data_IF_679812187859
#
_entry.id   IF_679812187859
#
_cell.length_a   1.000
_cell.length_b   1.000
_cell.length_c   1.000
_cell.angle_alpha   90.00
_cell.angle_beta   90.00
_cell.angle_gamma   90.00
#
_symmetry.space_group_name_H-M   'P 1'
#
loop_
_entity.id
_entity.type
_entity.pdbx_description
1 polymer ?
#
# COMPACT_ATOMS: atom_id res chain seq x y z
N UNK A 1 -24.30 61.34 23.96
CA UNK A 1 -25.05 61.51 22.83
C UNK A 1 -24.40 61.35 21.79
N UNK A 2 -24.70 59.74 21.41
CA UNK A 2 -23.46 59.32 20.73
C UNK A 2 -23.20 59.81 18.95
N UNK A 3 -22.47 60.22 18.43
CA UNK A 3 -22.23 61.13 16.78
C UNK A 3 -23.26 60.03 15.75
N UNK A 4 -24.05 59.06 15.60
CA UNK A 4 -25.00 58.67 15.20
C UNK A 4 -26.10 59.76 15.76
N UNK A 5 -26.20 59.75 16.52
CA UNK A 5 -27.93 60.87 17.10
C UNK A 5 -27.39 62.48 16.26
N UNK A 6 -25.86 62.58 15.85
CA UNK A 6 -25.76 64.30 15.09
C UNK A 6 -25.89 63.68 13.91
N UNK A 7 -25.55 62.79 13.12
CA UNK A 7 -25.07 62.74 11.47
C UNK A 7 -27.26 62.42 11.26
N UNK A 8 -27.82 61.87 12.41
CA UNK A 8 -29.29 61.81 12.13
C UNK A 8 -30.28 63.00 11.74
N UNK A 9 -29.54 64.00 12.57
CA UNK A 9 -30.13 65.76 12.30
C UNK A 9 -29.72 66.31 11.48
N UNK A 10 -28.18 65.73 10.92
CA UNK A 10 -27.57 66.52 9.61
C UNK A 10 -28.60 66.12 8.70
N UNK A 11 -28.84 64.97 8.33
CA UNK A 11 -29.79 64.05 7.35
C UNK A 11 -31.28 64.32 7.35
N UNK A 12 -31.92 64.57 8.62
CA UNK A 12 -33.36 65.34 8.64
C UNK A 12 -32.91 66.72 8.20
N UNK A 13 -32.22 67.38 8.35
CA UNK A 13 -31.90 68.64 7.92
C UNK A 13 -31.96 69.00 6.23
N UNK A 14 -30.99 67.71 5.73
CA UNK A 14 -31.21 68.04 4.43
C UNK A 14 -32.53 67.64 3.54
N UNK A 15 -32.71 66.87 4.60
CA UNK A 15 -34.20 66.31 3.80
C UNK A 15 -35.23 67.18 3.90
N UNK A 16 -35.15 67.94 4.67
CA UNK A 16 -36.00 68.66 4.92
C UNK A 16 -35.91 70.30 3.83
N UNK A 17 -34.82 70.33 3.61
CA UNK A 17 -34.48 71.42 2.82
C UNK A 17 -34.87 70.90 1.30
N UNK A 18 -34.45 69.73 1.16
CA UNK A 18 -34.72 69.41 -0.43
C UNK A 18 -36.37 69.16 -0.60
N UNK A 19 -37.12 68.66 0.58
CA UNK A 19 -38.95 68.63 0.82
C UNK A 19 -38.99 69.75 0.03
N UNK A 20 -38.29 71.09 1.00
CA UNK A 20 -38.90 72.23 0.81
C UNK A 20 -38.87 72.64 -0.93
N UNK A 21 -37.63 72.68 -1.39
CA UNK A 21 -37.30 72.52 -3.16
C UNK A 21 -38.13 71.37 -3.46
N UNK A 22 -38.07 70.86 -3.68
CA UNK A 22 -39.18 70.08 -4.28
C UNK A 22 -40.67 70.12 -4.14
N UNK A 23 -41.04 70.98 -3.25
CA UNK A 23 -42.89 71.63 -3.18
C UNK A 23 -42.72 72.77 -3.92
N UNK A 24 -41.53 73.63 -3.74
CA UNK A 24 -41.66 74.63 -4.40
C UNK A 24 -41.28 74.67 -5.70
N UNK A 25 -40.18 73.51 -6.32
CA UNK A 25 -40.48 73.25 -8.04
C UNK A 25 -41.81 73.02 -8.42
N UNK A 26 -42.53 72.44 -7.44
CA UNK A 26 -44.08 71.28 -8.11
C UNK A 26 -44.97 72.46 -8.30
N UNK A 27 -44.85 73.79 -7.63
CA UNK A 27 -46.36 74.73 -6.99
C UNK A 27 -45.70 75.91 -7.97
N UNK A 28 -45.21 76.09 -9.30
CA UNK A 28 -44.38 77.21 -9.96
C UNK A 28 -45.34 78.39 -10.33
N UNK A 29 -47.17 77.65 -10.71
CA UNK A 29 -47.78 78.36 -11.61
C UNK A 29 -48.90 77.90 -10.66
N UNK A 30 -50.23 78.69 -10.32
CA UNK A 30 -51.25 78.61 -9.73
C UNK A 30 -52.14 77.95 -9.59
N UNK A 31 -52.44 77.21 -11.18
CA UNK A 31 -52.73 76.19 -11.98
C UNK A 31 -52.53 74.59 -11.40
N UNK A 32 -51.39 74.57 -10.95
CA UNK A 32 -51.10 73.17 -10.28
C UNK A 32 -51.27 73.01 -9.01
N UNK A 33 -52.32 74.08 -8.44
CA UNK A 33 -53.01 73.86 -7.07
C UNK A 33 -54.14 72.78 -7.51
N UNK A 34 -54.58 72.83 -8.76
CA UNK A 34 -56.05 72.15 -9.02
C UNK A 34 -56.12 70.43 -9.15
N UNK A 35 -54.26 70.01 -8.89
CA UNK A 35 -53.57 68.60 -8.72
C UNK A 35 -53.18 68.29 -7.58
N UNK A 36 -53.69 69.10 -6.28
CA UNK A 36 -52.93 68.35 -5.49
C UNK A 36 -52.64 67.32 -4.88
N UNK A 37 -54.57 66.89 -5.02
CA UNK A 37 -55.03 65.79 -4.76
C UNK A 37 -54.17 64.44 -5.56
N UNK A 38 -53.73 64.37 -6.68
CA UNK A 38 -53.18 63.42 -7.35
C UNK A 38 -51.73 63.43 -6.94
N UNK A 39 -51.16 64.81 -6.39
CA UNK A 39 -49.89 64.54 -6.45
C UNK A 39 -49.62 64.34 -5.03
N UNK A 40 -50.90 64.34 -4.20
CA UNK A 40 -50.90 64.05 -2.69
C UNK A 40 -50.68 62.51 -2.76
N UNK A 41 -51.46 61.89 -3.59
CA UNK A 41 -51.80 60.69 -3.51
C UNK A 41 -50.45 59.72 -4.31
N UNK A 42 -49.71 60.30 -5.08
CA UNK A 42 -48.63 59.67 -5.42
C UNK A 42 -47.66 60.47 -4.46
N UNK A 43 -47.02 61.17 -3.10
CA UNK A 43 -46.41 61.50 -2.58
C UNK A 43 -46.39 60.11 -1.07
N UNK A 44 -47.97 59.74 -0.57
CA UNK A 44 -48.56 58.71 0.00
C UNK A 44 -48.03 57.36 -0.50
N UNK A 45 -48.04 57.23 -1.61
CA UNK A 45 -47.90 55.84 -2.33
C UNK A 45 -46.53 55.70 -2.25
N UNK A 46 -45.88 56.53 -2.90
CA UNK A 46 -44.44 56.14 -2.54
C UNK A 46 -43.82 56.28 -1.43
N UNK A 47 -44.30 57.02 -0.26
CA UNK A 47 -43.84 56.81 1.05
C UNK A 47 -44.51 55.50 1.64
N UNK A 48 -45.46 54.98 1.34
CA UNK A 48 -45.65 53.27 1.53
C UNK A 48 -44.96 52.71 1.01
N UNK A 49 -44.47 52.48 -0.16
CA UNK A 49 -43.58 51.82 -1.03
C UNK A 49 -42.30 51.97 -0.76
N UNK A 50 -41.57 53.08 0.12
CA UNK A 50 -40.76 53.17 0.77
C UNK A 50 -40.66 52.48 2.14
N UNK A 51 -41.56 52.92 3.04
CA UNK A 51 -41.42 51.92 4.27
C UNK A 51 -41.71 50.45 3.97
N UNK A 52 -42.15 49.87 2.99
CA UNK A 52 -42.22 48.82 3.09
C UNK A 52 -41.00 47.79 2.45
N UNK A 53 -40.51 48.75 1.70
CA UNK A 53 -38.81 48.17 1.48
C UNK A 53 -38.02 48.18 2.54
N UNK A 54 -38.19 49.40 3.06
CA UNK A 54 -37.51 49.49 4.30
C UNK A 54 -37.48 48.69 5.05
N UNK A 55 -38.93 47.84 5.62
CA UNK A 55 -39.40 46.66 6.54
C UNK A 55 -38.68 45.91 6.06
N UNK A 56 -39.07 45.28 4.71
CA UNK A 56 -38.55 43.88 3.94
C UNK A 56 -36.38 43.82 4.29
N UNK A 57 -36.11 45.52 3.72
CA UNK A 57 -34.95 45.06 4.07
C UNK A 57 -34.29 45.17 5.56
N UNK A 58 -34.76 45.65 6.44
CA UNK A 58 -34.17 45.78 7.54
C UNK A 58 -34.77 44.37 8.46
N UNK A 59 -35.84 43.46 8.23
CA UNK A 59 -35.60 42.23 8.55
C UNK A 59 -34.98 41.24 7.75
N UNK A 60 -34.69 41.44 6.59
CA UNK A 60 -33.60 40.65 6.10
C UNK A 60 -32.19 40.94 6.51
N UNK A 61 -31.93 42.20 7.20
CA UNK A 61 -30.46 42.40 7.37
C UNK A 61 -30.38 41.93 8.93
N UNK A 62 -31.46 41.78 9.86
CA UNK A 62 -31.82 41.55 11.52
C UNK A 62 -31.88 39.52 11.11
N UNK A 63 -32.59 39.04 10.19
CA UNK A 63 -32.13 37.71 10.06
C UNK A 63 -30.82 36.97 9.39
N UNK A 64 -30.52 37.79 8.87
CA UNK A 64 -28.87 37.82 8.54
C UNK A 64 -28.08 37.66 9.47
N UNK A 65 -28.34 38.49 10.05
CA UNK A 65 -27.47 38.97 11.79
C UNK A 65 -27.32 37.68 12.61
N UNK A 66 -29.24 37.13 12.48
CA UNK A 66 -29.05 35.97 13.51
C UNK A 66 -28.43 35.43 13.01
N UNK A 67 -28.77 34.70 11.90
CA UNK A 67 -28.28 33.48 11.15
C UNK A 67 -26.52 33.41 11.23
N UNK A 68 -26.05 34.37 11.26
CA UNK A 68 -24.48 34.85 11.27
C UNK A 68 -24.44 34.61 12.77
N UNK A 69 -24.36 35.48 13.81
CA UNK A 69 -24.54 34.72 15.43
C UNK A 69 -24.72 33.31 15.30
N UNK A 70 -25.75 32.72 15.03
CA UNK A 70 -25.94 31.37 15.30
C UNK A 70 -24.85 30.35 15.07
N UNK A 71 -24.31 31.00 13.55
CA UNK A 71 -23.10 29.96 13.20
C UNK A 71 -21.81 30.53 13.85
N UNK A 72 -21.79 31.37 14.20
CA UNK A 72 -20.65 31.88 15.10
C UNK A 72 -20.37 31.08 16.38
N UNK A 73 -21.54 30.74 17.12
CA UNK A 73 -21.67 30.09 18.56
C UNK A 73 -21.32 28.72 17.81
N UNK A 74 -22.47 27.57 16.67
CA UNK A 74 -22.05 26.69 16.46
C UNK A 74 -20.06 26.35 16.24
N UNK A 75 -19.49 27.28 15.90
CA UNK A 75 -18.10 27.49 15.07
C UNK A 75 -16.97 26.79 16.42
N UNK A 76 -17.79 27.96 17.50
CA UNK A 76 -17.09 28.32 18.56
C UNK A 76 -17.39 26.95 19.32
N UNK A 77 -18.11 26.28 19.44
CA UNK A 77 -18.73 24.61 20.17
C UNK A 77 -17.98 23.99 19.48
N UNK A 78 -17.97 24.13 17.80
CA UNK A 78 -17.22 22.32 17.43
C UNK A 78 -15.92 23.07 17.75
N UNK A 79 -14.82 24.20 17.35
CA UNK A 79 -13.56 24.87 17.58
C UNK A 79 -13.21 24.00 18.95
N UNK A 80 -14.24 24.43 20.46
CA UNK A 80 -14.03 23.43 21.92
C UNK A 80 -13.94 22.09 21.98
N UNK A 81 -15.11 21.45 20.92
CA UNK A 81 -14.91 19.93 20.75
C UNK A 81 -13.54 19.44 20.16
N UNK A 82 -12.87 20.21 19.10
CA UNK A 82 -11.91 19.99 18.17
C UNK A 82 -10.25 19.81 19.24
N UNK A 83 -10.61 21.21 20.37
CA UNK A 83 -9.66 21.03 21.17
C UNK A 83 -9.54 20.24 22.10
N UNK A 84 -10.89 19.69 22.72
CA UNK A 84 -11.37 18.58 23.63
C UNK A 84 -10.71 17.32 22.93
N UNK A 85 -11.13 16.75 22.12
CA UNK A 85 -10.42 15.61 21.03
C UNK A 85 -9.20 15.92 21.13
N UNK A 86 -8.53 17.05 20.58
CA UNK A 86 -6.54 16.82 20.76
C UNK A 86 -5.94 16.72 21.73
N UNK A 87 -6.64 17.11 22.82
CA UNK A 87 -6.04 16.86 24.31
C UNK A 87 -6.19 15.20 24.59
N UNK A 88 -7.15 14.77 24.36
CA UNK A 88 -7.76 13.08 24.35
C UNK A 88 -6.68 12.51 23.27
N UNK A 89 -6.38 12.65 22.33
CA UNK A 89 -5.30 12.30 21.32
C UNK A 89 -4.12 12.25 21.70
N UNK A 90 -3.40 13.62 22.68
CA UNK A 90 -2.25 13.87 22.60
C UNK A 90 -2.04 12.75 24.23
N UNK A 91 -3.27 12.46 25.04
CA UNK A 91 -3.13 11.56 26.37
C UNK A 91 -2.85 9.79 25.91
N UNK A 92 -3.38 9.84 24.29
CA UNK A 92 -3.53 8.42 24.20
C UNK A 92 -2.05 8.44 23.31
N UNK A 93 -1.56 9.38 22.86
CA UNK A 93 -0.33 9.16 22.31
C UNK A 93 0.90 9.06 23.85
N UNK A 94 0.48 10.12 24.68
CA UNK A 94 1.47 10.08 26.06
C UNK A 94 1.44 8.34 25.90
N UNK A 95 0.42 7.55 26.06
CA UNK A 95 0.47 6.59 26.88
C UNK A 95 0.68 5.13 25.94
N UNK A 96 1.53 5.59 24.90
CA UNK A 96 2.17 4.55 23.54
C UNK A 96 3.61 5.26 24.03
N UNK A 97 4.36 5.98 24.88
CA UNK A 97 5.11 5.94 24.97
C UNK A 97 6.13 4.44 25.79
N UNK A 98 7.14 4.27 25.32
CA UNK A 98 7.34 2.82 25.73
C UNK A 98 6.85 1.74 24.70
N UNK A 99 6.07 1.92 23.93
CA UNK A 99 5.61 0.73 22.67
C UNK A 99 7.17 0.90 21.82
N UNK A 100 7.77 1.54 21.23
CA UNK A 100 8.48 1.56 20.30
C UNK A 100 9.71 0.56 21.17
N UNK A 101 10.17 0.75 22.43
CA UNK A 101 10.97 -0.08 23.41
C UNK A 101 10.48 -1.71 23.19
N UNK A 102 9.13 -1.80 23.64
CA UNK A 102 8.51 -3.06 23.79
C UNK A 102 8.51 -4.05 21.93
N UNK A 103 8.69 -3.08 20.89
CA UNK A 103 8.26 -3.39 20.08
C UNK A 103 9.65 -3.74 18.84
N UNK A 104 10.60 -3.11 19.89
CA UNK A 104 12.43 -3.95 19.56
C UNK A 104 12.33 -5.33 20.12
N UNK A 105 12.07 -5.03 21.55
CA UNK A 105 12.27 -6.46 22.15
C UNK A 105 11.61 -7.26 21.53
N UNK A 106 9.67 -7.43 20.64
CA UNK A 106 9.44 -8.31 20.18
C UNK A 106 10.23 -8.61 18.99
N UNK A 107 10.97 -8.06 18.35
CA UNK A 107 11.37 -7.77 16.92
C UNK A 107 12.48 -8.43 17.26
N UNK A 108 13.49 -8.30 18.00
CA UNK A 108 14.62 -9.39 18.85
C UNK A 108 14.22 -10.77 18.86
N UNK A 109 13.02 -11.12 19.89
CA UNK A 109 12.78 -12.56 19.61
C UNK A 109 12.26 -12.75 18.76
N UNK A 110 11.67 -12.37 17.85
CA UNK A 110 10.69 -12.57 16.91
C UNK A 110 12.01 -13.14 15.74
N UNK A 111 13.39 -12.40 15.30
CA UNK A 111 14.23 -12.50 14.65
C UNK A 111 14.78 -13.73 15.31
N UNK A 112 15.47 -13.91 17.04
CA UNK A 112 16.24 -14.89 17.55
C UNK A 112 14.99 -16.42 16.83
N UNK A 113 13.97 -16.10 17.51
CA UNK A 113 12.82 -17.80 16.85
C UNK A 113 13.11 -17.85 15.50
N UNK A 114 13.11 -16.98 14.35
CA UNK A 114 13.06 -17.06 12.98
C UNK A 114 14.84 -18.42 12.66
N UNK A 115 16.08 -17.17 13.99
CA UNK A 115 17.28 -18.01 13.31
C UNK A 115 17.14 -19.60 14.19
N UNK A 116 16.22 -19.62 15.26
CA UNK A 116 16.28 -21.25 15.67
C UNK A 116 15.53 -22.35 14.84
N UNK A 117 14.33 -21.56 14.63
CA UNK A 117 13.74 -23.05 13.18
C UNK A 117 14.57 -22.72 11.92
N UNK A 118 15.46 -22.37 11.57
CA UNK A 118 15.96 -22.21 10.23
C UNK A 118 17.15 -22.92 10.55
N UNK A 119 17.90 -22.85 11.59
CA UNK A 119 19.08 -23.81 12.36
C UNK A 119 18.63 -25.16 12.77
N UNK A 120 16.94 -25.40 13.56
CA UNK A 120 16.44 -26.57 13.61
C UNK A 120 16.34 -27.54 12.53
N UNK A 121 15.86 -26.74 11.07
CA UNK A 121 15.51 -27.19 9.87
C UNK A 121 17.15 -27.48 9.38
N UNK A 122 18.02 -26.88 9.23
CA UNK A 122 19.09 -27.10 8.78
C UNK A 122 19.95 -28.34 9.82
N UNK A 123 19.44 -28.77 10.86
CA UNK A 123 20.07 -29.86 11.77
C UNK A 123 19.36 -31.24 11.15
N UNK A 124 18.00 -31.27 10.96
CA UNK A 124 17.27 -32.41 10.38
C UNK A 124 18.01 -32.71 9.13
N UNK A 125 18.33 -31.48 8.03
CA UNK A 125 19.00 -32.24 6.75
C UNK A 125 20.64 -32.75 7.67
N UNK A 126 21.17 -32.10 8.20
CA UNK A 126 22.15 -32.36 8.28
C UNK A 126 22.75 -34.02 9.48
N UNK A 127 21.23 -34.34 9.82
CA UNK A 127 21.21 -35.68 10.31
C UNK A 127 21.09 -36.89 9.21
N UNK A 128 20.58 -36.11 8.31
CA UNK A 128 20.24 -37.41 7.19
C UNK A 128 21.29 -37.32 6.20
N UNK A 129 21.71 -36.36 5.65
CA UNK A 129 22.44 -36.45 4.88
C UNK A 129 23.49 -37.57 4.68
N UNK A 130 24.23 -38.26 5.83
CA UNK A 130 25.31 -39.05 5.80
C UNK A 130 24.59 -40.54 5.34
N UNK A 131 23.40 -40.85 5.99
CA UNK A 131 22.22 -41.82 5.58
C UNK A 131 22.14 -41.61 3.91
N UNK A 132 21.85 -40.95 3.32
CA UNK A 132 21.24 -39.92 2.00
C UNK A 132 22.71 -40.86 1.17
N UNK A 133 23.51 -40.20 1.54
CA UNK A 133 25.18 -40.40 0.98
C UNK A 133 25.32 -42.34 0.79
N UNK A 134 24.80 -42.71 1.55
CA UNK A 134 25.03 -44.22 1.69
C UNK A 134 24.34 -44.60 0.87
N UNK A 135 23.28 -44.55 0.79
CA UNK A 135 21.91 -45.06 0.22
C UNK A 135 22.50 -44.37 -1.78
N UNK A 136 22.64 -42.92 -1.74
CA UNK A 136 23.23 -42.58 -3.05
C UNK A 136 24.32 -43.52 -4.00
N UNK A 137 25.46 -44.05 -3.23
CA UNK A 137 26.29 -44.46 -3.41
C UNK A 137 25.91 -46.49 -3.64
N UNK A 138 24.98 -46.69 -3.07
CA UNK A 138 24.69 -47.91 -2.95
C UNK A 138 24.15 -47.86 -4.34
N UNK A 139 22.92 -47.32 -4.55
CA UNK A 139 22.30 -47.06 -5.78
C UNK A 139 23.17 -46.84 -7.20
N UNK A 140 24.29 -46.61 -6.74
CA UNK A 140 25.67 -46.06 -7.98
C UNK A 140 25.87 -47.04 -7.83
N UNK A 141 26.38 -48.11 -7.15
CA UNK A 141 26.72 -49.69 -7.24
C UNK A 141 25.95 -50.47 -7.70
N UNK A 142 24.28 -50.28 -7.76
CA UNK A 142 23.44 -51.49 -8.50
C UNK A 142 22.83 -51.02 -9.63
N UNK A 143 23.87 -49.77 -10.11
CA UNK A 143 23.47 -49.61 -11.70
C UNK A 143 22.38 -48.35 -12.21
N UNK A 144 22.05 -48.25 -10.91
CA UNK A 144 20.35 -47.18 -10.28
C UNK A 144 20.94 -45.90 -10.83
N UNK A 145 22.04 -45.10 -11.97
CA UNK A 145 22.82 -44.00 -12.18
C UNK A 145 21.52 -42.99 -11.78
N UNK A 146 20.33 -43.10 -12.82
CA UNK A 146 19.28 -41.96 -12.36
C UNK A 146 18.75 -41.97 -10.91
N UNK A 147 18.64 -42.97 -9.78
CA UNK A 147 17.88 -42.44 -8.67
C UNK A 147 19.31 -42.03 -7.75
N UNK A 148 20.12 -42.64 -8.04
CA UNK A 148 21.47 -42.65 -7.14
C UNK A 148 22.04 -41.17 -7.55
N UNK A 149 21.45 -40.25 -8.70
CA UNK A 149 21.98 -38.92 -8.90
C UNK A 149 20.63 -38.47 -8.46
N UNK A 150 19.46 -38.42 -8.27
CA UNK A 150 18.60 -37.56 -8.37
C UNK A 150 18.83 -37.10 -6.06
N UNK A 151 19.40 -38.27 -5.42
CA UNK A 151 19.88 -38.04 -4.11
C UNK A 151 21.01 -37.50 -3.99
N UNK A 152 22.25 -37.36 -4.98
CA UNK A 152 23.01 -36.57 -4.79
C UNK A 152 22.50 -35.10 -5.27
N UNK A 153 21.92 -35.16 -6.16
CA UNK A 153 21.29 -33.18 -6.41
C UNK A 153 20.42 -32.62 -5.49
N UNK A 154 19.75 -33.42 -4.76
CA UNK A 154 19.01 -33.23 -2.95
C UNK A 154 20.24 -32.77 -2.11
N UNK A 155 21.27 -33.41 -2.07
CA UNK A 155 22.61 -33.57 -1.20
C UNK A 155 23.40 -32.26 -1.68
N UNK A 156 23.07 -31.81 -2.56
CA UNK A 156 23.85 -30.76 -3.32
C UNK A 156 22.88 -29.28 -3.20
N UNK A 157 21.63 -29.52 -3.06
CA UNK A 157 20.37 -28.50 -3.04
C UNK A 157 20.70 -28.46 -1.51
N UNK A 158 20.83 -29.33 -0.62
CA UNK A 158 20.70 -29.14 0.94
C UNK A 158 22.56 -28.16 0.95
N UNK A 159 23.87 -28.68 0.42
CA UNK A 159 24.30 -27.89 0.45
C UNK A 159 24.87 -26.75 0.12
N UNK A 160 24.23 -26.19 -0.80
CA UNK A 160 24.51 -24.71 -1.49
C UNK A 160 23.25 -23.51 -0.30
N UNK A 161 22.24 -24.28 0.01
CA UNK A 161 21.45 -23.64 0.78
C UNK A 161 22.26 -23.54 2.13
N UNK A 162 22.76 -24.19 2.76
CA UNK A 162 23.37 -23.94 4.56
C UNK A 162 24.63 -23.26 3.73
N UNK A 163 25.08 -23.55 2.81
CA UNK A 163 26.75 -22.79 2.77
C UNK A 163 26.12 -21.26 1.99
N UNK A 164 25.21 -21.06 1.49
CA UNK A 164 24.23 -19.41 1.29
C UNK A 164 24.06 -18.60 2.53
N UNK A 165 23.54 -19.54 3.77
CA UNK A 165 22.92 -19.35 4.83
C UNK A 165 24.60 -18.78 5.41
N UNK A 166 25.18 -19.34 5.92
CA UNK A 166 26.99 -19.26 6.69
C UNK A 166 27.21 -18.01 6.02
N UNK A 167 27.59 -18.15 4.81
CA UNK A 167 27.92 -16.96 4.28
C UNK A 167 27.63 -15.58 4.31
N UNK A 168 26.19 -15.61 4.44
CA UNK A 168 25.53 -14.67 5.18
C UNK A 168 25.69 -13.83 6.63
N UNK A 169 25.89 -14.80 7.32
CA UNK A 169 26.49 -14.79 8.24
C UNK A 169 28.37 -14.47 9.09
N UNK A 170 29.16 -14.51 6.88
CA UNK A 170 30.58 -13.71 7.60
C UNK A 170 31.39 -14.48 8.14
N UNK A 171 30.94 -15.82 8.46
CA UNK A 171 31.52 -17.33 9.33
C UNK A 171 32.34 -17.63 8.80
N UNK A 172 34.07 -17.84 8.01
CA UNK A 172 34.47 -18.21 7.45
C UNK A 172 35.09 -19.49 7.88
N UNK A 173 35.18 -19.88 9.10
CA UNK A 173 35.38 -21.09 9.67
C UNK A 173 34.50 -21.83 9.62
N UNK A 174 33.28 -21.78 9.57
CA UNK A 174 31.96 -23.15 9.23
C UNK A 174 31.87 -23.02 7.95
N UNK A 175 31.74 -22.40 7.10
CA UNK A 175 32.16 -22.54 5.67
C UNK A 175 32.87 -24.09 5.26
N UNK A 176 34.29 -23.95 5.77
CA UNK A 176 35.31 -24.85 5.80
C UNK A 176 35.07 -26.00 6.33
N UNK A 177 34.29 -25.95 7.90
CA UNK A 177 34.06 -27.19 8.21
C UNK A 177 32.62 -28.13 7.28
N UNK A 178 31.44 -27.11 6.77
CA UNK A 178 30.87 -27.33 5.68
C UNK A 178 31.20 -28.05 4.53
N UNK A 179 32.33 -27.56 3.90
CA UNK A 179 32.99 -27.99 2.90
C UNK A 179 33.45 -29.48 3.25
N UNK A 180 34.15 -29.69 4.58
CA UNK A 180 34.83 -31.12 4.22
C UNK A 180 33.69 -31.94 4.82
N UNK A 181 32.99 -31.50 5.68
CA UNK A 181 31.18 -32.58 5.98
C UNK A 181 30.69 -33.39 4.26
N UNK A 182 30.65 -32.45 3.60
CA UNK A 182 30.30 -32.44 2.19
C UNK A 182 31.12 -32.87 0.98
N UNK A 183 32.30 -32.93 1.04
CA UNK A 183 33.44 -33.68 0.83
C UNK A 183 32.93 -35.09 -0.13
N UNK A 184 32.11 -35.92 0.90
CA UNK A 184 31.45 -36.91 -0.06
C UNK A 184 30.96 -37.20 -1.00
N UNK A 185 30.07 -36.10 -0.78
CA UNK A 185 29.06 -35.65 -2.36
C UNK A 185 29.86 -35.40 -3.17
N UNK A 186 31.29 -35.13 -3.22
CA UNK A 186 32.08 -34.40 -4.41
C UNK A 186 32.47 -36.18 -4.99
N UNK A 187 32.76 -37.04 -4.45
CA UNK A 187 33.35 -38.13 -4.52
C UNK A 187 31.94 -38.78 -4.94
N UNK A 188 31.30 -39.03 -4.70
CA UNK A 188 29.66 -39.09 -5.55
C UNK A 188 29.50 -39.39 -6.91
N UNK A 189 29.74 -37.63 -7.10
CA UNK A 189 29.84 -37.34 -7.85
C UNK A 189 30.87 -37.24 -9.18
N UNK A 190 31.57 -37.33 -8.32
CA UNK A 190 33.53 -37.88 -9.37
C UNK A 190 32.65 -39.38 -9.75
N UNK A 191 32.44 -40.35 -9.19
CA UNK A 191 32.05 -41.78 -9.41
C UNK A 191 30.71 -41.60 -10.59
N UNK A 192 29.83 -40.75 -10.29
CA UNK A 192 28.70 -40.89 -11.49
C UNK A 192 29.07 -40.57 -12.71
N UNK A 193 30.29 -39.50 -12.61
CA UNK A 193 31.05 -38.84 -13.76
C UNK A 193 31.75 -39.98 -14.33
N UNK A 194 32.64 -40.70 -13.68
CA UNK A 194 33.49 -42.17 -14.75
C UNK A 194 32.05 -42.96 -15.18
N UNK A 195 31.07 -43.63 -14.37
CA UNK A 195 30.38 -44.41 -14.80
C UNK A 195 29.71 -43.58 -16.29
N UNK A 196 29.22 -42.19 -16.49
CA UNK A 196 28.86 -41.39 -17.72
C UNK A 196 30.01 -41.54 -18.58
N UNK A 197 31.31 -41.11 -18.23
CA UNK A 197 32.00 -41.21 -18.99
C UNK A 197 32.75 -42.54 -19.74
N UNK A 198 32.46 -43.57 -19.10
CA UNK A 198 32.98 -45.35 -19.34
C UNK A 198 31.51 -45.40 -20.37
N UNK A 199 30.46 -45.39 -20.30
CA UNK A 199 29.51 -45.84 -20.68
C UNK A 199 29.07 -44.88 -22.13
N UNK A 200 29.54 -42.67 -22.26
CA UNK A 200 29.72 -42.47 -22.81
C UNK A 200 31.08 -42.63 -23.96
N UNK A 201 32.19 -43.27 -23.65
CA UNK A 201 33.57 -43.93 -24.44
C UNK A 201 32.76 -44.88 -25.63
N UNK A 202 32.11 -45.45 -24.79
CA UNK A 202 31.44 -46.78 -25.72
C UNK A 202 30.73 -46.34 -26.48
N UNK A 203 29.59 -45.48 -26.20
CA UNK A 203 28.73 -45.17 -27.26
C UNK A 203 29.36 -44.25 -28.25
N UNK A 204 30.83 -42.95 -28.13
CA UNK A 204 31.17 -42.49 -29.16
C UNK A 204 32.03 -43.59 -29.43
N UNK A 205 32.65 -44.61 -29.31
CA UNK A 205 33.24 -45.21 -29.99
C UNK A 205 32.64 -46.49 -31.16
N UNK A 206 31.22 -46.86 -30.71
CA UNK A 206 30.17 -47.53 -31.25
C UNK A 206 29.60 -46.31 -32.72
N UNK A 207 29.36 -45.42 -32.04
CA UNK A 207 28.79 -43.84 -33.02
C UNK A 207 29.74 -44.12 -34.69
N UNK A 208 31.63 -43.74 -34.17
CA UNK A 208 32.45 -43.57 -35.09
C UNK A 208 32.71 -44.82 -35.48
N UNK A 209 32.17 -46.51 -34.91
CA UNK A 209 32.40 -47.03 -36.05
C UNK A 209 31.27 -48.02 -36.77
N UNK A 210 29.99 -47.61 -36.28
CA UNK A 210 29.00 -48.36 -36.64
C UNK A 210 27.81 -46.77 -36.84
N UNK A 211 28.07 -45.97 -37.87
CA UNK A 211 27.30 -45.23 -37.95
C UNK A 211 25.78 -45.03 -38.17
N UNK A 212 25.75 -45.41 -39.11
CA UNK A 212 24.00 -46.00 -39.63
C UNK A 212 23.39 -46.80 -38.55
N UNK A 213 24.07 -47.74 -38.13
CA UNK A 213 23.73 -48.90 -36.80
C UNK A 213 22.71 -48.29 -35.78
N UNK A 214 23.91 -47.69 -35.29
CA UNK A 214 23.33 -46.59 -34.22
C UNK A 214 22.30 -45.86 -34.53
N UNK A 215 22.30 -44.54 -35.20
CA UNK A 215 21.14 -44.11 -36.00
C UNK A 215 19.83 -44.70 -35.52
N UNK A 216 19.89 -45.87 -36.71
CA UNK A 216 18.60 -46.61 -36.53
C UNK A 216 18.39 -47.09 -35.49
N UNK A 217 19.25 -47.72 -34.33
CA UNK A 217 18.90 -48.35 -33.27
C UNK A 217 17.93 -47.06 -32.59
N UNK A 218 18.90 -46.04 -32.24
CA UNK A 218 18.29 -44.69 -31.41
C UNK A 218 17.02 -44.20 -32.06
N UNK A 219 16.60 -44.45 -33.54
CA UNK A 219 15.35 -43.97 -34.22
C UNK A 219 14.11 -44.92 -33.49
N UNK A 220 14.79 -46.55 -33.45
CA UNK A 220 14.10 -47.38 -32.85
C UNK A 220 13.31 -47.08 -31.26
N UNK A 221 14.80 -46.74 -30.61
CA UNK A 221 14.61 -46.71 -29.35
C UNK A 221 13.66 -45.21 -28.93
N UNK A 222 13.91 -44.28 -29.35
CA UNK A 222 13.02 -43.42 -29.47
C UNK A 222 11.26 -42.89 -30.02
N UNK A 223 11.31 -43.98 -30.66
CA UNK A 223 9.55 -44.68 -31.38
C UNK A 223 9.00 -45.46 -30.28
N UNK A 224 9.93 -46.01 -29.50
CA UNK A 224 9.52 -47.19 -29.06
C UNK A 224 9.19 -46.18 -27.34
N UNK A 225 10.07 -45.46 -27.24
CA UNK A 225 9.67 -44.86 -26.01
C UNK A 225 8.69 -44.03 -25.96
N UNK A 226 7.92 -43.39 -26.84
CA UNK A 226 7.27 -42.48 -27.56
C UNK A 226 5.70 -43.20 -27.23
N UNK A 227 5.89 -44.27 -27.85
CA UNK A 227 4.76 -45.24 -28.11
C UNK A 227 4.21 -45.57 -26.27
N UNK A 228 5.27 -45.93 -25.70
CA UNK A 228 5.23 -46.49 -24.21
C UNK A 228 4.37 -45.33 -23.52
N UNK A 229 4.80 -44.00 -23.90
CA UNK A 229 4.62 -43.12 -23.00
C UNK A 229 2.90 -42.40 -23.08
N UNK A 230 2.78 -42.96 -24.37
CA UNK A 230 1.58 -42.82 -25.02
C UNK A 230 -0.10 -43.93 -24.25
N UNK A 231 0.86 -45.07 -24.57
CA UNK A 231 0.43 -46.18 -23.83
C UNK A 231 0.28 -46.22 -22.49
N UNK A 232 0.94 -45.66 -21.76
CA UNK A 232 1.14 -45.29 -20.32
C UNK A 232 -0.42 -43.81 -19.78
N UNK A 233 -0.36 -43.25 -20.68
CA UNK A 233 -1.79 -42.12 -20.59
C UNK A 233 -2.93 -42.52 -20.73
N UNK A 234 -2.90 -43.74 -21.29
CA UNK A 234 -4.53 -44.73 -21.76
C UNK A 234 -4.85 -45.72 -20.74
N UNK A 235 -3.61 -46.09 -19.83
CA UNK A 235 -3.68 -46.89 -19.17
C UNK A 235 -4.22 -46.43 -17.71
N UNK A 236 -5.31 -45.26 -17.43
CA UNK A 236 -5.24 -44.67 -16.63
C UNK A 236 -6.64 -44.63 -16.52
#
# INVERSE_FOLDING_TARGET
MSGQSVRLAELELKARADAVRRVAELFQKPEHLEKIDVIRARFVNQKTATEAQLKVALYSQLDGSKVGLDKLDSALSESQTCKSRLYELAAALDNLEGLPSRLRELKNISKKYSQLAAAMENMSYLVKAPEAMEQARTYIEQENLLDGHKIIQELEGIRDELMSEVHREHSNADLDTLREYFKGVDDLNALVRGQISLIGSRITSAVITQHRFVVDCIRIIDREERSVKSYSQYTL
#
